data_IF_285186916791
#
_entry.id   IF_285186916791
#
_cell.length_a   1.000
_cell.length_b   1.000
_cell.length_c   1.000
_cell.angle_alpha   90.00
_cell.angle_beta   90.00
_cell.angle_gamma   90.00
#
_symmetry.space_group_name_H-M   'P 1'
#
loop_
_entity.id
_entity.type
_entity.pdbx_description
1 polymer ?
#
# COMPACT_ATOMS: atom_id res chain seq x y z
N UNK A 1 -23.66 -31.86 -34.89
CA UNK A 1 -24.56 -31.54 -33.70
C UNK A 1 -24.64 -30.20 -32.98
N UNK A 2 -25.54 -29.75 -33.61
CA UNK A 2 -25.74 -27.87 -33.31
C UNK A 2 -25.60 -27.96 -31.76
N UNK A 3 -24.55 -27.34 -30.72
CA UNK A 3 -25.36 -26.95 -29.53
C UNK A 3 -26.30 -26.41 -28.84
N UNK A 4 -26.62 -26.89 -28.10
CA UNK A 4 -28.25 -26.46 -27.69
C UNK A 4 -28.01 -25.08 -27.34
N UNK A 5 -28.97 -24.57 -27.24
CA UNK A 5 -29.35 -22.98 -26.17
C UNK A 5 -28.44 -22.63 -24.93
N UNK A 6 -28.64 -24.09 -23.95
CA UNK A 6 -28.18 -24.16 -23.00
C UNK A 6 -26.82 -24.58 -22.46
N UNK A 7 -26.25 -25.17 -23.53
CA UNK A 7 -24.38 -25.32 -23.65
C UNK A 7 -24.29 -23.65 -23.96
N UNK A 8 -24.24 -23.36 -24.84
CA UNK A 8 -23.74 -21.95 -25.55
C UNK A 8 -24.11 -21.02 -24.64
N UNK A 9 -25.07 -20.58 -23.71
CA UNK A 9 -25.38 -20.04 -22.50
C UNK A 9 -24.22 -20.33 -21.46
N UNK A 10 -24.16 -21.47 -21.12
CA UNK A 10 -23.39 -21.58 -19.97
C UNK A 10 -21.90 -21.99 -20.27
N UNK A 11 -21.51 -21.60 -21.46
CA UNK A 11 -19.98 -21.44 -21.82
C UNK A 11 -19.99 -20.03 -22.32
N UNK A 12 -21.01 -19.34 -22.82
CA UNK A 12 -20.84 -18.03 -22.23
C UNK A 12 -20.65 -17.03 -20.82
N UNK A 13 -21.16 -17.75 -20.01
CA UNK A 13 -21.27 -17.76 -18.55
C UNK A 13 -19.80 -18.11 -17.87
N UNK A 14 -19.22 -18.60 -18.41
CA UNK A 14 -17.84 -19.74 -18.45
C UNK A 14 -16.79 -18.35 -18.36
N UNK A 15 -17.23 -18.14 -19.94
CA UNK A 15 -16.01 -17.46 -20.35
C UNK A 15 -16.16 -15.76 -20.03
N UNK A 16 -17.14 -15.25 -19.78
CA UNK A 16 -17.65 -14.17 -18.66
C UNK A 16 -16.82 -13.78 -17.47
N UNK A 17 -16.97 -15.21 -16.55
CA UNK A 17 -16.13 -15.33 -15.19
C UNK A 17 -14.42 -15.27 -15.55
N UNK A 18 -14.52 -16.12 -16.62
CA UNK A 18 -12.98 -16.21 -16.89
C UNK A 18 -12.13 -14.63 -17.33
N UNK A 19 -13.30 -13.90 -18.06
CA UNK A 19 -12.63 -12.41 -18.37
C UNK A 19 -12.47 -11.36 -17.03
N UNK A 20 -13.95 -11.62 -16.16
CA UNK A 20 -13.74 -10.87 -15.21
C UNK A 20 -12.41 -10.97 -14.34
N UNK A 21 -12.42 -11.99 -14.13
CA UNK A 21 -10.87 -12.99 -13.50
C UNK A 21 -9.67 -12.59 -13.69
N UNK A 22 -9.82 -12.46 -15.49
CA UNK A 22 -8.06 -11.91 -15.70
C UNK A 22 -8.14 -10.22 -15.73
N UNK A 23 -9.19 -9.51 -15.49
CA UNK A 23 -9.50 -7.87 -15.68
C UNK A 23 -9.20 -8.07 -14.03
N UNK A 24 -10.34 -8.35 -13.08
CA UNK A 24 -9.46 -8.07 -11.69
C UNK A 24 -7.77 -8.53 -11.61
N UNK A 25 -7.43 -9.68 -12.37
CA UNK A 25 -5.95 -9.84 -11.91
C UNK A 25 -5.06 -8.51 -12.66
N UNK A 26 -5.82 -8.26 -13.70
CA UNK A 26 -4.43 -6.86 -14.43
C UNK A 26 -5.30 -5.87 -13.93
N UNK A 27 -6.06 -5.40 -12.96
CA UNK A 27 -6.69 -4.24 -11.97
C UNK A 27 -5.77 -4.32 -10.97
N UNK A 28 -5.81 -5.58 -10.16
CA UNK A 28 -4.95 -5.58 -9.25
C UNK A 28 -3.15 -5.35 -9.58
N UNK A 29 -2.49 -5.93 -10.59
CA UNK A 29 -1.51 -5.52 -10.88
C UNK A 29 -1.24 -4.17 -11.09
N UNK A 30 -1.69 -3.24 -11.79
CA UNK A 30 -1.76 -2.03 -11.56
C UNK A 30 -1.56 -1.37 -10.18
N UNK A 31 -2.78 -1.71 -9.82
CA UNK A 31 -3.06 -0.81 -8.45
C UNK A 31 -1.36 -1.14 -7.82
N UNK A 32 -1.15 -2.14 -7.45
CA UNK A 32 -0.02 -2.57 -6.69
C UNK A 32 1.36 -1.68 -7.88
N UNK A 33 1.22 -2.11 -8.90
CA UNK A 33 2.55 -1.17 -9.54
C UNK A 33 2.51 0.57 -9.51
N UNK A 34 1.26 1.12 -9.26
CA UNK A 34 1.00 2.76 -9.21
C UNK A 34 0.85 2.76 -7.62
N UNK A 35 0.83 2.01 -6.71
CA UNK A 35 0.86 1.74 -5.43
C UNK A 35 2.25 2.04 -4.55
N UNK A 36 3.07 0.86 -5.63
CA UNK A 36 4.71 0.77 -5.35
C UNK A 36 5.87 2.34 -5.48
N UNK A 37 5.18 2.78 -7.06
CA UNK A 37 5.95 4.09 -6.70
C UNK A 37 5.31 4.95 -5.97
N UNK A 38 3.52 5.16 -5.61
CA UNK A 38 3.14 6.25 -4.82
C UNK A 38 4.01 5.86 -3.14
N UNK A 39 4.29 4.55 -2.72
CA UNK A 39 5.26 4.09 -1.52
C UNK A 39 6.64 4.76 -1.47
N UNK A 40 7.13 4.61 -2.31
CA UNK A 40 8.61 4.84 -2.54
C UNK A 40 8.30 6.41 -2.90
N UNK A 41 7.83 7.42 -3.41
CA UNK A 41 7.90 9.02 -3.21
C UNK A 41 7.50 9.37 -1.57
N UNK A 42 6.28 8.56 -1.17
CA UNK A 42 5.71 8.62 -0.28
C UNK A 42 7.10 8.50 1.22
N UNK A 43 7.61 8.00 1.37
CA UNK A 43 8.62 7.23 2.18
C UNK A 43 9.61 8.51 2.13
N UNK A 44 10.19 8.29 0.61
CA UNK A 44 11.12 9.62 0.60
C UNK A 44 10.84 10.95 1.18
N UNK A 45 10.01 11.30 0.54
CA UNK A 45 9.26 12.55 1.32
C UNK A 45 9.34 12.87 2.57
N UNK A 46 9.34 11.37 3.68
CA UNK A 46 9.00 11.60 5.04
C UNK A 46 10.31 11.41 5.69
N UNK A 47 11.48 10.64 4.98
CA UNK A 47 12.67 10.86 5.39
C UNK A 47 13.00 11.98 5.32
N UNK A 48 12.61 12.64 4.49
CA UNK A 48 13.40 13.99 3.88
C UNK A 48 12.66 14.99 5.05
N UNK A 49 11.15 14.89 4.98
CA UNK A 49 10.58 15.57 6.14
C UNK A 49 11.43 15.67 8.07
N UNK A 50 11.62 14.08 8.10
CA UNK A 50 12.33 14.20 9.72
C UNK A 50 13.78 14.63 9.32
N UNK A 51 14.67 14.50 8.25
CA UNK A 51 15.96 14.55 8.13
C UNK A 51 16.20 16.39 8.48
N UNK A 52 15.31 17.09 7.47
CA UNK A 52 15.08 18.78 8.01
C UNK A 52 14.56 19.18 9.05
N UNK A 53 13.63 18.52 9.94
CA UNK A 53 13.01 18.60 11.26
C UNK A 53 14.59 18.48 12.30
N UNK A 54 14.78 17.09 11.83
CA UNK A 54 16.23 16.89 12.97
C UNK A 54 17.00 18.14 12.84
N UNK A 55 17.38 18.40 11.62
CA UNK A 55 18.37 19.65 11.15
C UNK A 55 18.06 20.69 12.01
N UNK A 56 16.88 21.29 11.84
CA UNK A 56 16.38 22.24 12.46
C UNK A 56 16.75 21.91 14.45
N UNK A 57 15.90 21.13 14.58
CA UNK A 57 16.24 20.88 15.78
C UNK A 57 17.66 20.91 16.31
N UNK A 58 18.82 20.08 15.76
CA UNK A 58 20.33 20.24 16.35
C UNK A 58 20.69 21.83 16.18
N UNK A 59 20.67 22.49 14.78
CA UNK A 59 21.29 23.61 14.47
C UNK A 59 20.60 25.05 15.00
N UNK A 60 18.97 24.85 15.06
CA UNK A 60 18.17 26.01 15.83
C UNK A 60 17.71 26.13 16.51
N UNK A 61 17.91 25.07 17.37
CA UNK A 61 17.06 24.78 18.85
C UNK A 61 17.66 24.25 19.89
N UNK A 62 18.96 23.58 19.71
CA UNK A 62 19.50 23.25 20.88
C UNK A 62 21.07 23.66 20.65
N UNK A 63 21.35 24.21 19.90
CA UNK A 63 22.76 25.19 19.44
C UNK A 63 23.86 24.21 20.35
N UNK A 64 24.09 23.28 19.91
CA UNK A 64 25.02 22.32 20.38
C UNK A 64 26.39 22.85 19.55
N UNK A 65 27.46 22.30 20.79
CA UNK A 65 29.22 22.72 20.37
C UNK A 65 29.37 21.67 19.10
N UNK A 66 30.22 22.66 18.06
CA UNK A 66 29.82 21.73 17.05
C UNK A 66 30.31 20.20 16.83
N UNK A 67 31.55 19.60 17.77
CA UNK A 67 31.97 18.35 17.63
C UNK A 67 30.68 17.33 17.98
N UNK A 68 29.55 18.32 19.33
CA UNK A 68 29.32 16.80 19.66
C UNK A 68 27.53 17.41 18.74
N UNK A 69 27.12 18.52 18.14
CA UNK A 69 26.23 18.88 16.76
C UNK A 69 26.86 17.34 15.77
N UNK A 70 28.08 17.74 15.13
CA UNK A 70 27.92 16.74 14.23
C UNK A 70 28.36 15.01 14.45
N UNK A 71 28.41 14.78 15.38
CA UNK A 71 27.82 13.14 16.08
C UNK A 71 26.33 13.25 16.20
N UNK A 72 25.61 13.77 16.54
CA UNK A 72 24.20 13.76 16.82
C UNK A 72 23.45 14.21 15.53
N UNK A 73 24.02 15.03 14.77
CA UNK A 73 23.52 14.54 13.15
C UNK A 73 23.52 13.59 12.35
N UNK A 74 24.89 12.85 12.42
CA UNK A 74 24.92 11.51 12.21
C UNK A 74 23.62 10.61 12.82
N UNK A 75 23.90 9.95 13.93
CA UNK A 75 22.52 9.27 14.36
C UNK A 75 21.44 9.54 14.11
N UNK A 76 20.89 10.97 13.85
CA UNK A 76 19.54 11.65 13.35
C UNK A 76 19.29 11.45 11.92
N UNK A 77 20.82 11.26 11.08
CA UNK A 77 20.56 10.55 9.79
C UNK A 77 20.25 9.26 9.91
N UNK A 78 20.79 8.40 10.54
CA UNK A 78 20.38 7.24 10.42
C UNK A 78 19.04 6.87 11.38
N UNK A 79 18.68 7.71 12.39
CA UNK A 79 17.09 7.24 13.08
C UNK A 79 16.29 7.59 11.69
N UNK A 80 16.47 9.08 11.40
CA UNK A 80 15.42 9.85 10.19
C UNK A 80 15.13 8.70 8.74
N UNK A 81 16.65 7.77 8.49
CA UNK A 81 16.18 6.99 7.43
C UNK A 81 15.28 5.84 7.95
N UNK A 82 15.67 5.01 9.21
CA UNK A 82 15.09 3.62 9.71
C UNK A 82 13.72 4.24 10.12
N UNK A 83 13.48 5.03 11.03
CA UNK A 83 11.96 5.85 11.55
C UNK A 83 11.03 6.23 10.03
N UNK A 84 12.02 7.10 9.16
CA UNK A 84 11.03 7.51 7.96
C UNK A 84 10.38 6.24 7.08
N UNK A 85 11.54 4.93 6.72
CA UNK A 85 11.11 3.44 6.41
C UNK A 85 10.12 3.12 7.11
N UNK A 86 9.71 2.69 8.45
CA UNK A 86 8.66 2.16 9.29
C UNK A 86 7.49 3.42 9.03
N UNK A 87 7.50 4.47 9.37
CA UNK A 87 6.39 5.50 9.54
C UNK A 87 6.12 5.49 7.51
N UNK A 88 6.87 5.32 6.75
CA UNK A 88 6.56 5.85 5.26
C UNK A 88 5.40 4.42 4.86
N UNK A 89 6.17 2.83 5.72
CA UNK A 89 5.07 1.76 5.19
C UNK A 89 3.73 1.39 6.17
N UNK A 90 3.98 2.65 7.19
CA UNK A 90 2.54 2.69 7.93
C UNK A 90 1.69 3.77 7.29
N UNK A 91 2.29 4.88 6.79
CA UNK A 91 1.49 5.91 5.84
C UNK A 91 0.78 5.30 4.93
N UNK A 92 1.49 4.47 3.91
CA UNK A 92 1.33 3.73 3.14
C UNK A 92 0.42 3.16 3.03
N UNK A 93 0.50 2.29 4.53
CA UNK A 93 -0.92 0.90 4.15
C UNK A 93 -2.36 1.69 4.57
N UNK A 94 -1.95 2.71 5.57
CA UNK A 94 -3.20 3.54 5.83
C UNK A 94 -4.20 4.22 4.78
N UNK A 95 -3.39 4.98 3.80
CA UNK A 95 -3.56 5.72 2.46
C UNK A 95 -4.09 4.25 1.63
N UNK A 96 -3.30 3.59 1.27
CA UNK A 96 -4.10 2.21 0.68
C UNK A 96 -5.22 1.63 0.67
N UNK A 97 -5.48 1.61 2.24
CA UNK A 97 -7.10 1.18 2.70
C UNK A 97 -7.39 1.97 2.45
N UNK A 98 -7.52 3.38 2.86
CA UNK A 98 -8.40 4.47 2.44
C UNK A 98 -8.46 4.42 0.85
N UNK A 99 -8.11 4.34 0.26
CA UNK A 99 -8.16 4.50 -1.23
C UNK A 99 -9.17 3.33 -1.78
N UNK A 100 -8.67 2.14 -1.23
CA UNK A 100 -9.92 0.84 -1.37
C UNK A 100 -11.28 0.84 -1.09
N UNK A 101 -11.43 1.71 0.48
CA UNK A 101 -12.69 2.36 0.79
C UNK A 101 -13.54 3.48 0.16
N UNK A 102 -12.75 4.29 -0.04
CA UNK A 102 -13.23 5.58 -0.52
C UNK A 102 -13.60 5.43 -2.32
N UNK A 103 -13.15 4.65 -3.04
CA UNK A 103 -12.92 4.06 -4.73
C UNK A 103 -14.19 2.97 -4.84
N UNK A 104 -14.32 2.74 -3.61
CA UNK A 104 -15.44 0.96 -3.30
C UNK A 104 -14.40 0.15 -4.72
N UNK A 105 -12.86 0.05 -4.49
CA UNK A 105 -12.11 -0.70 -5.44
C UNK A 105 -12.09 -2.73 -5.21
N UNK A 106 -13.18 -2.70 -3.98
CA UNK A 106 -12.96 -4.28 -3.12
C UNK A 106 -13.52 -5.15 -4.35
N UNK A 107 -14.58 -4.95 -5.37
CA UNK A 107 -15.22 -5.94 -6.48
C UNK A 107 -13.71 -5.87 -7.61
N UNK A 108 -12.67 -4.95 -7.56
CA UNK A 108 -11.86 -4.63 -8.80
C UNK A 108 -10.97 -5.79 -8.23
N UNK A 109 -10.26 -5.33 -7.10
CA UNK A 109 -8.93 -5.90 -6.92
C UNK A 109 -9.45 -7.02 -6.55
N UNK A 110 -8.35 -8.39 -6.60
CA UNK A 110 -8.09 -9.81 -6.31
C UNK A 110 -8.21 -9.95 -4.63
N UNK A 111 -8.56 -11.42 -4.02
CA UNK A 111 -8.41 -11.05 -2.44
C UNK A 111 -7.12 -10.84 -2.06
N UNK A 112 -6.22 -11.45 -2.73
CA UNK A 112 -5.11 -11.37 -2.35
C UNK A 112 -4.48 -9.75 -1.78
N UNK A 113 -4.60 -8.97 -2.50
CA UNK A 113 -4.75 -7.50 -3.01
C UNK A 113 -5.35 -6.92 -1.70
N UNK A 114 -7.20 -7.33 -1.62
CA UNK A 114 -7.43 -6.82 -0.57
C UNK A 114 -7.42 -7.65 1.23
N UNK A 115 -6.72 -8.36 0.99
CA UNK A 115 -6.03 -9.14 2.41
C UNK A 115 -4.54 -8.60 2.68
N UNK A 116 -4.34 -8.09 2.00
CA UNK A 116 -3.17 -7.46 2.58
C UNK A 116 -3.22 -5.56 2.95
N UNK A 117 -4.10 -5.29 2.26
CA UNK A 117 -4.20 -3.95 2.62
C UNK A 117 -5.88 -3.29 2.83
N UNK A 118 -6.85 -4.19 3.31
CA UNK A 118 -8.11 -3.83 3.33
C UNK A 118 -8.00 -4.27 4.91
N UNK A 119 -8.69 -3.42 5.70
CA UNK A 119 -9.24 -4.13 7.01
C UNK A 119 -10.53 -4.77 6.98
N UNK A 120 -11.54 -4.54 6.55
CA UNK A 120 -13.09 -4.99 5.88
C UNK A 120 -12.21 -6.39 5.48
N UNK A 121 -11.67 -6.83 4.44
CA UNK A 121 -11.85 -7.94 4.01
C UNK A 121 -10.70 -8.83 4.74
N UNK A 122 -9.83 -8.85 5.50
CA UNK A 122 -8.94 -9.30 6.37
C UNK A 122 -10.34 -9.51 7.69
N UNK A 123 -10.98 -9.02 8.24
CA UNK A 123 -12.31 -9.07 8.73
C UNK A 123 -12.71 -10.26 8.34
N UNK A 124 -13.60 -9.82 7.19
CA UNK A 124 -14.61 -10.92 6.62
C UNK A 124 -13.59 -12.22 6.51
N UNK A 125 -12.68 -12.39 6.05
CA UNK A 125 -11.83 -13.69 6.01
C UNK A 125 -11.73 -14.49 7.35
N UNK A 126 -11.06 -13.86 8.45
CA UNK A 126 -11.56 -14.11 9.71
C UNK A 126 -12.56 -14.99 9.84
N UNK A 127 -13.75 -14.43 9.63
CA UNK A 127 -15.00 -14.85 10.28
C UNK A 127 -15.57 -15.74 9.38
N UNK A 128 -15.01 -15.83 7.88
CA UNK A 128 -14.98 -16.98 6.94
C UNK A 128 -14.84 -18.49 7.62
N UNK A 129 -13.26 -18.68 8.27
CA UNK A 129 -12.76 -19.20 9.10
C UNK A 129 -13.12 -19.85 10.23
N UNK A 130 -13.84 -19.10 10.76
CA UNK A 130 -14.38 -19.33 12.27
C UNK A 130 -16.29 -20.17 11.73
N UNK A 131 -16.37 -20.37 10.59
CA UNK A 131 -17.78 -21.10 10.23
C UNK A 131 -17.38 -22.70 10.10
#
# INVERSE_FOLDING_TARGET
MDMTDEEKAERLERQKKELELRAKKRNSRLFLFFGSIFEIVETLAVILLLFVFFSFLIFKVFTLPEATARTVFQFSTIVSFIGGLFLGFMIYKTCANFVIEKFNLTDKLSNEVLGHYSKRARAAEKEALKK
#
